data_IF_593120284910
#
_entry.id   IF_593120284910
#
_cell.length_a   1.000
_cell.length_b   1.000
_cell.length_c   1.000
_cell.angle_alpha   90.00
_cell.angle_beta   90.00
_cell.angle_gamma   90.00
#
_symmetry.space_group_name_H-M   'P 1'
#
loop_
_entity.id
_entity.type
_entity.pdbx_description
1 polymer ?
#
# COMPACT_ATOMS: atom_id res chain seq x y z
N UNK A 1 -16.70 8.81 11.83
CA UNK A 1 -17.16 7.64 12.44
C UNK A 1 -16.38 6.19 12.54
N UNK A 2 -16.60 5.60 13.59
CA UNK A 2 -15.52 4.33 14.40
C UNK A 2 -16.02 3.04 13.90
N UNK A 3 -15.43 2.20 13.61
CA UNK A 3 -15.04 1.05 13.16
C UNK A 3 -15.03 0.24 14.84
N UNK A 4 -15.93 -0.97 15.14
CA UNK A 4 -16.01 -1.71 16.39
C UNK A 4 -14.88 -2.79 16.93
N UNK A 5 -14.71 -3.35 18.10
CA UNK A 5 -14.16 -4.70 18.22
C UNK A 5 -14.55 -5.29 17.39
N UNK A 6 -15.66 -5.56 16.73
CA UNK A 6 -15.98 -7.23 16.10
C UNK A 6 -15.63 -6.56 14.66
N UNK A 7 -15.74 -5.28 14.56
CA UNK A 7 -15.34 -5.27 12.77
C UNK A 7 -13.73 -5.50 12.61
N UNK A 8 -12.90 -4.80 14.26
CA UNK A 8 -11.10 -5.36 13.79
C UNK A 8 -10.97 -6.35 14.10
N UNK A 9 -12.06 -7.55 14.75
CA UNK A 9 -11.49 -8.95 15.04
C UNK A 9 -11.95 -9.37 13.39
N UNK A 10 -12.77 -9.26 12.68
CA UNK A 10 -13.22 -9.90 11.62
C UNK A 10 -11.80 -9.18 10.28
N UNK A 11 -12.10 -8.00 10.26
CA UNK A 11 -10.85 -7.51 9.69
C UNK A 11 -9.17 -8.19 9.61
N UNK A 12 -9.06 -8.49 11.19
CA UNK A 12 -7.98 -8.96 11.53
C UNK A 12 -7.68 -10.74 10.98
N UNK A 13 -8.92 -11.32 10.87
CA UNK A 13 -9.10 -12.98 10.34
C UNK A 13 -9.02 -12.65 8.85
N UNK A 14 -9.49 -11.72 8.19
CA UNK A 14 -9.39 -11.56 6.71
C UNK A 14 -8.14 -11.48 6.25
N UNK A 15 -7.38 -10.08 7.13
CA UNK A 15 -5.83 -10.02 6.52
C UNK A 15 -5.17 -10.86 6.70
N UNK A 16 -5.13 -11.55 8.01
CA UNK A 16 -4.32 -12.42 8.32
C UNK A 16 -4.13 -13.75 7.48
N UNK A 17 -5.42 -14.25 6.49
CA UNK A 17 -5.15 -15.01 5.24
C UNK A 17 -4.82 -14.31 4.05
N UNK A 18 -4.67 -13.16 3.93
CA UNK A 18 -3.97 -12.08 2.79
C UNK A 18 -2.34 -12.21 3.06
N UNK A 19 -2.35 -11.91 3.90
CA UNK A 19 -0.78 -11.51 4.58
C UNK A 19 -0.31 -12.48 5.66
N UNK A 20 -0.24 -13.85 5.73
CA UNK A 20 0.09 -14.80 6.55
C UNK A 20 1.70 -14.32 7.22
N UNK A 21 2.31 -15.02 8.12
CA UNK A 21 3.16 -14.48 8.79
C UNK A 21 3.92 -15.71 7.97
N UNK A 22 5.78 -15.28 7.67
CA UNK A 22 6.92 -16.31 6.98
C UNK A 22 7.82 -15.69 8.48
N UNK A 23 9.05 -16.03 7.73
CA UNK A 23 10.53 -16.27 9.13
C UNK A 23 10.95 -14.73 8.93
N UNK A 24 10.81 -13.80 8.17
CA UNK A 24 10.93 -12.57 8.46
C UNK A 24 10.13 -11.41 8.40
N UNK A 25 8.90 -11.54 7.93
CA UNK A 25 7.68 -11.03 7.72
C UNK A 25 6.70 -11.17 8.46
N UNK A 26 6.25 -10.27 9.31
CA UNK A 26 5.06 -10.39 10.59
C UNK A 26 3.49 -10.57 9.35
N UNK A 27 2.80 -11.60 10.21
CA UNK A 27 1.47 -11.38 9.69
C UNK A 27 0.72 -10.19 9.52
N UNK A 28 -0.34 -9.75 8.90
CA UNK A 28 -0.88 -8.85 8.67
C UNK A 28 -1.41 -8.23 10.13
N UNK A 29 -2.24 -9.18 11.45
CA UNK A 29 -2.08 -8.88 12.71
C UNK A 29 -1.33 -8.22 13.29
N UNK A 30 -0.14 -9.33 13.20
CA UNK A 30 1.36 -8.86 13.90
C UNK A 30 1.83 -7.38 13.38
N UNK A 31 1.60 -7.32 12.18
CA UNK A 31 1.63 -5.71 11.72
C UNK A 31 0.87 -4.11 12.25
N UNK A 32 -0.52 -5.01 12.92
CA UNK A 32 -1.07 -3.84 13.64
C UNK A 32 -2.22 -3.66 12.01
N UNK A 33 -2.67 -4.18 11.46
CA UNK A 33 -3.52 -3.57 10.57
C UNK A 33 -4.86 -3.33 10.46
N UNK A 34 -5.39 -4.09 11.57
CA UNK A 34 -6.43 -3.84 12.08
C UNK A 34 -6.70 -2.62 13.57
N UNK A 35 -5.47 -2.36 14.31
CA UNK A 35 -5.18 -1.48 14.96
C UNK A 35 -5.32 0.14 14.16
N UNK A 36 -3.55 0.54 14.28
CA UNK A 36 -3.64 1.74 14.27
C UNK A 36 -3.57 1.82 12.54
N UNK A 37 -2.78 1.08 11.86
CA UNK A 37 -2.85 0.51 10.22
C UNK A 37 -4.15 1.01 10.07
N UNK A 38 -5.13 0.56 10.27
CA UNK A 38 -6.89 0.75 10.02
C UNK A 38 -6.65 2.25 10.14
N UNK A 39 -6.52 2.60 11.37
CA UNK A 39 -7.13 4.24 11.30
C UNK A 39 -5.68 5.46 10.46
N UNK A 40 -4.52 5.12 10.32
CA UNK A 40 -4.03 5.49 9.19
C UNK A 40 -4.54 5.66 7.98
N UNK A 41 -5.03 4.57 7.02
CA UNK A 41 -5.49 4.31 5.86
C UNK A 41 -6.82 5.03 5.76
N UNK A 42 -7.76 5.13 6.82
CA UNK A 42 -8.72 5.77 6.48
C UNK A 42 -8.64 6.97 6.87
N UNK A 43 -7.39 7.97 7.73
CA UNK A 43 -7.18 9.09 7.63
C UNK A 43 -6.97 9.70 6.61
N UNK A 44 -5.79 8.55 5.50
CA UNK A 44 -5.75 8.95 4.53
C UNK A 44 -6.89 8.52 3.09
N UNK A 45 -7.46 7.97 3.26
CA UNK A 45 -8.38 7.86 1.89
C UNK A 45 -10.23 7.45 3.02
N UNK A 46 -10.42 8.52 3.69
CA UNK A 46 -11.68 8.49 4.29
C UNK A 46 -13.28 7.81 3.09
N UNK A 47 -13.17 7.34 1.89
CA UNK A 47 -13.64 7.01 0.80
C UNK A 47 -14.06 5.39 0.95
N UNK A 48 -12.96 4.82 1.79
CA UNK A 48 -12.64 3.46 2.00
C UNK A 48 -13.79 3.12 3.04
N UNK A 49 -13.75 4.14 3.82
CA UNK A 49 -14.85 3.90 4.95
C UNK A 49 -16.05 3.06 4.97
N UNK A 50 -17.26 3.48 4.27
CA UNK A 50 -17.96 3.13 4.12
C UNK A 50 -18.31 1.37 3.46
N UNK A 51 -17.36 1.20 2.07
CA UNK A 51 -17.41 -0.17 1.52
C UNK A 51 -16.54 -1.23 2.31
N UNK A 52 -15.87 -1.03 3.09
CA UNK A 52 -14.98 -1.81 4.09
C UNK A 52 -16.23 -1.97 5.33
N UNK A 53 -16.43 -1.11 5.92
CA UNK A 53 -17.62 -1.14 6.77
C UNK A 53 -18.74 -2.20 6.43
N UNK A 54 -19.87 -2.09 5.39
CA UNK A 54 -20.49 -2.96 4.62
C UNK A 54 -20.02 -4.37 4.22
N UNK A 55 -18.84 -4.31 4.00
CA UNK A 55 -18.30 -5.53 3.90
C UNK A 55 -17.88 -6.30 5.33
N UNK A 56 -17.57 -5.87 6.13
CA UNK A 56 -17.05 -6.41 7.23
C UNK A 56 -18.58 -6.89 7.92
N UNK A 57 -19.65 -6.11 8.25
CA UNK A 57 -21.06 -6.30 8.51
C UNK A 57 -21.50 -7.44 8.03
N UNK A 58 -21.30 -7.57 6.49
CA UNK A 58 -21.65 -8.80 5.76
C UNK A 58 -21.30 -10.39 6.14
N UNK A 59 -20.30 -9.95 6.68
CA UNK A 59 -18.92 -11.25 6.44
C UNK A 59 -18.79 -12.03 8.19
N UNK A 60 -19.58 -11.18 9.04
CA UNK A 60 -18.92 -10.48 10.28
C UNK A 60 -19.48 -12.62 10.32
N UNK A 61 -18.25 -12.70 11.83
CA UNK A 61 -18.65 -14.45 12.14
C UNK A 61 -18.41 -15.61 11.43
N UNK A 62 -18.33 -15.04 9.98
CA UNK A 62 -18.22 -16.03 8.93
C UNK A 62 -16.90 -16.60 8.59
N UNK A 63 -16.59 -17.81 8.15
CA UNK A 63 -14.66 -18.64 8.18
C UNK A 63 -14.40 -17.77 6.99
N UNK A 64 -13.02 -16.50 7.31
CA UNK A 64 -12.30 -16.10 6.95
C UNK A 64 -11.75 -16.37 5.61
N UNK A 65 -11.28 -17.53 5.17
CA UNK A 65 -11.02 -18.62 4.67
C UNK A 65 -11.72 -18.61 3.52
N UNK A 66 -13.35 -19.17 3.77
CA UNK A 66 -14.53 -19.11 3.00
C UNK A 66 -14.39 -17.88 2.20
N UNK A 67 -14.72 -16.24 2.99
CA UNK A 67 -15.07 -14.78 2.45
C UNK A 67 -14.10 -14.89 1.33
N UNK A 68 -12.85 -14.90 1.77
CA UNK A 68 -11.85 -14.96 1.02
C UNK A 68 -11.97 -15.52 -0.83
N UNK A 69 -12.46 -16.64 -0.59
CA UNK A 69 -12.31 -17.04 -1.73
C UNK A 69 -13.47 -16.53 -2.49
N UNK A 70 -15.21 -16.45 -1.99
CA UNK A 70 -16.24 -15.86 -2.74
C UNK A 70 -15.64 -14.33 -2.88
N UNK A 71 -15.35 -13.62 -2.11
CA UNK A 71 -14.95 -12.09 -2.75
C UNK A 71 -13.97 -11.94 -4.09
N UNK A 72 -12.88 -12.89 -3.83
CA UNK A 72 -11.60 -13.82 -5.29
C UNK A 72 -12.60 -13.88 -6.48
N UNK A 73 -13.70 -15.05 -6.34
CA UNK A 73 -14.24 -15.37 -7.41
C UNK A 73 -15.61 -14.61 -8.15
N UNK A 74 -16.48 -13.67 -6.70
CA UNK A 74 -17.68 -13.38 -7.39
C UNK A 74 -17.64 -11.83 -6.99
N UNK A 75 -17.14 -11.26 -6.41
CA UNK A 75 -16.89 -9.73 -5.70
C UNK A 75 -15.61 -9.12 -5.41
N UNK A 76 -14.56 -8.80 -7.04
CA UNK A 76 -13.50 -7.97 -6.93
C UNK A 76 -13.36 -6.97 -6.41
N UNK A 77 -14.55 -6.27 -6.28
CA UNK A 77 -14.59 -4.72 -5.69
C UNK A 77 -14.67 -4.83 -4.44
N UNK A 78 -15.39 -5.57 -3.52
CA UNK A 78 -15.24 -5.51 -2.12
C UNK A 78 -13.94 -5.88 -2.14
N UNK A 79 -13.28 -7.15 -2.71
CA UNK A 79 -11.68 -7.58 -2.99
C UNK A 79 -10.98 -6.63 -2.75
N UNK A 80 -11.09 -5.66 -3.58
CA UNK A 80 -10.14 -4.48 -3.85
C UNK A 80 -9.92 -3.77 -2.74
N UNK A 81 -11.87 -3.24 -1.91
CA UNK A 81 -11.22 -2.18 -1.26
C UNK A 81 -10.76 -2.66 0.06
N UNK A 82 -10.88 -4.80 0.58
CA UNK A 82 -10.04 -5.22 1.90
C UNK A 82 -8.96 -4.90 1.17
N UNK A 83 -8.27 -5.19 0.13
CA UNK A 83 -6.56 -5.57 -0.16
C UNK A 83 -5.83 -4.46 -0.12
N UNK A 84 -6.82 -2.72 -0.84
CA UNK A 84 -6.53 -1.57 -0.72
C UNK A 84 -5.94 -0.79 1.16
N UNK A 85 -7.09 -1.67 1.75
CA UNK A 85 -6.98 -1.39 3.11
C UNK A 85 -5.92 -1.76 3.83
N UNK A 86 -5.53 -3.52 3.84
CA UNK A 86 -4.99 -4.01 4.18
C UNK A 86 -3.50 -4.08 3.52
N UNK A 87 -3.23 -4.07 2.75
CA UNK A 87 -1.94 -3.67 2.11
C UNK A 87 -1.29 -1.96 2.56
N UNK A 88 -2.29 -1.36 2.07
CA UNK A 88 -1.34 -0.43 2.66
C UNK A 88 -1.51 0.53 3.89
N UNK A 89 -2.09 -0.72 5.09
CA UNK A 89 -1.92 -0.69 6.32
C UNK A 89 -0.72 -1.30 6.91
N UNK A 90 -0.61 -2.31 6.49
CA UNK A 90 0.72 -3.33 6.17
C UNK A 90 1.92 -2.91 5.95
N UNK A 91 2.25 -2.22 4.69
CA UNK A 91 3.33 -1.72 4.10
C UNK A 91 3.51 0.16 4.58
N UNK A 92 2.75 0.71 5.60
CA UNK A 92 2.99 1.62 6.05
C UNK A 92 3.98 1.28 7.84
N UNK A 93 3.39 0.12 7.91
CA UNK A 93 4.10 -0.75 9.34
C UNK A 93 5.80 -0.58 9.41
N UNK A 94 6.47 0.36 10.61
CA UNK A 94 7.71 0.49 10.49
C UNK A 94 8.25 -0.66 10.30
N UNK A 95 8.09 -1.78 11.08
CA UNK A 95 8.79 -3.17 11.12
C UNK A 95 8.50 -3.74 9.88
N UNK A 96 7.53 -3.69 8.91
CA UNK A 96 7.28 -4.80 7.95
C UNK A 96 7.99 -3.45 6.65
N UNK A 97 8.58 -1.74 7.13
CA UNK A 97 9.46 -1.42 6.09
C UNK A 97 10.80 -1.47 6.31
N UNK A 98 11.08 -2.08 7.98
CA UNK A 98 12.30 -2.52 7.99
C UNK A 98 13.20 -3.81 7.47
N UNK A 99 12.09 -4.46 7.82
CA UNK A 99 11.94 -6.06 7.12
C UNK A 99 12.59 -6.23 5.64
N UNK A 100 11.61 -5.26 4.47
CA UNK A 100 12.07 -5.18 3.62
C UNK A 100 12.97 -4.19 3.08
N UNK A 101 13.92 -3.26 4.07
CA UNK A 101 14.99 -2.28 3.86
C UNK A 101 14.61 -1.45 3.08
N UNK A 102 12.99 -0.83 3.09
CA UNK A 102 12.95 0.13 2.41
C UNK A 102 13.16 1.69 3.49
N UNK A 103 14.27 2.03 3.04
CA UNK A 103 14.03 3.77 3.75
C UNK A 103 13.73 4.90 3.63
N UNK A 104 12.68 4.37 2.86
CA UNK A 104 12.00 5.49 2.67
C UNK A 104 12.30 6.26 1.21
N UNK A 105 11.50 7.58 0.64
CA UNK A 105 11.95 8.19 -0.51
C UNK A 105 12.68 9.31 0.16
N UNK A 106 14.22 9.44 0.59
CA UNK A 106 15.36 10.08 0.61
C UNK A 106 15.82 10.95 -0.64
N UNK A 107 16.75 11.72 -0.50
CA UNK A 107 17.78 12.21 -1.78
C UNK A 107 18.56 11.07 -1.54
N UNK A 108 18.38 10.27 -2.94
CA UNK A 108 19.92 9.93 -3.49
C UNK A 108 21.08 10.61 -3.75
N UNK A 109 22.61 10.42 -2.86
CA UNK A 109 23.46 11.01 -3.77
C UNK A 109 23.46 10.68 -5.11
N UNK A 110 23.19 11.88 -5.97
CA UNK A 110 23.74 11.80 -7.43
C UNK A 110 25.27 11.17 -7.33
N UNK A 111 26.29 10.15 -7.86
CA UNK A 111 27.63 10.59 -8.14
C UNK A 111 27.83 11.57 -9.18
N UNK A 112 28.92 11.90 -8.52
CA UNK A 112 29.17 13.45 -8.81
C UNK A 112 29.59 14.06 -10.53
N UNK A 113 30.11 12.11 -11.16
CA UNK A 113 30.70 11.82 -12.43
C UNK A 113 30.08 10.78 -12.40
N UNK A 114 28.69 10.70 -12.90
CA UNK A 114 28.31 9.36 -13.80
C UNK A 114 28.91 9.30 -15.05
N UNK A 115 29.02 7.94 -15.07
CA UNK A 115 29.58 7.41 -16.44
C UNK A 115 28.88 7.93 -17.92
N UNK A 116 27.41 8.42 -17.96
CA UNK A 116 27.42 8.95 -19.00
C UNK A 116 27.72 10.12 -19.33
N UNK A 117 28.00 11.29 -18.12
CA UNK A 117 29.27 12.63 -18.26
C UNK A 117 30.58 11.90 -18.80
N UNK A 118 30.87 10.79 -19.10
CA UNK A 118 32.51 10.53 -19.51
C UNK A 118 32.17 9.90 -21.14
N UNK A 119 33.18 9.86 -21.71
CA UNK A 119 33.34 9.22 -23.20
C UNK A 119 32.07 10.37 -24.06
N UNK A 120 31.65 11.26 -24.11
CA UNK A 120 30.48 12.03 -24.84
C UNK A 120 29.43 11.07 -25.13
N UNK A 121 29.02 10.34 -24.18
CA UNK A 121 27.74 9.61 -23.95
C UNK A 121 26.53 10.23 -24.47
N UNK A 122 26.45 12.22 -23.86
CA UNK A 122 25.82 13.12 -23.68
C UNK A 122 26.06 13.91 -25.54
N UNK A 123 26.68 13.65 -25.91
CA UNK A 123 27.54 14.30 -27.18
C UNK A 123 26.37 14.70 -27.95
N UNK A 124 25.49 13.83 -28.43
CA UNK A 124 24.37 13.67 -29.63
C UNK A 124 23.47 14.22 -29.07
N UNK A 125 22.73 13.72 -27.40
CA UNK A 125 21.81 14.80 -26.53
C UNK A 125 22.13 16.63 -26.27
N UNK A 126 23.09 16.52 -26.26
CA UNK A 126 23.79 18.11 -26.44
C UNK A 126 23.32 18.51 -27.46
N UNK A 127 23.99 18.01 -28.82
CA UNK A 127 24.17 18.83 -29.78
C UNK A 127 22.49 18.86 -30.80
N UNK A 128 21.88 17.74 -30.12
CA UNK A 128 20.54 17.96 -30.79
C UNK A 128 19.53 19.42 -30.26
N UNK A 129 19.84 19.36 -28.47
CA UNK A 129 18.89 20.50 -28.08
C UNK A 129 18.14 20.26 -27.73
N UNK A 130 17.14 21.66 -26.44
CA UNK A 130 16.07 20.76 -25.55
C UNK A 130 14.99 20.34 -26.99
N UNK A 131 14.49 19.56 -26.28
CA UNK A 131 13.29 18.73 -26.94
C UNK A 131 12.11 18.65 -25.67
N UNK A 132 11.47 19.64 -24.92
CA UNK A 132 10.55 19.52 -23.82
C UNK A 132 9.70 20.63 -24.09
N UNK A 133 8.36 20.57 -23.95
CA UNK A 133 7.54 21.97 -23.69
C UNK A 133 7.74 22.93 -22.69
N UNK A 134 7.69 23.70 -22.93
CA UNK A 134 7.73 24.87 -22.05
C UNK A 134 7.01 24.84 -20.80
N UNK A 135 7.31 25.28 -19.52
CA UNK A 135 6.49 25.23 -18.37
C UNK A 135 5.86 25.89 -18.49
N UNK A 136 4.53 25.96 -18.75
CA UNK A 136 3.35 26.76 -18.52
C UNK A 136 3.32 28.29 -17.45
N UNK A 137 3.46 29.07 -17.70
CA UNK A 137 3.56 30.09 -17.32
C UNK A 137 2.41 30.62 -16.54
N UNK A 138 1.60 31.12 -15.51
CA UNK A 138 0.90 31.64 -15.22
C UNK A 138 1.31 32.85 -14.91
N UNK A 139 0.56 34.09 -16.13
CA UNK A 139 0.15 35.49 -16.01
C UNK A 139 -0.50 35.67 -14.71
#
# INVERSE_FOLDING_TARGET
>A
MKFTATHRETLGGLADQLIPPDEKMPSASQADVMGQGLDQVLKARPDLAEPLRKLLNEVEGVDSKAVLGELMSENSGAMGVLAEVVCGAYFMNPAVQAALGYTGQGPTEMEPRPDYMEDGLLESVIRRGPIFRPTPHVN
#
